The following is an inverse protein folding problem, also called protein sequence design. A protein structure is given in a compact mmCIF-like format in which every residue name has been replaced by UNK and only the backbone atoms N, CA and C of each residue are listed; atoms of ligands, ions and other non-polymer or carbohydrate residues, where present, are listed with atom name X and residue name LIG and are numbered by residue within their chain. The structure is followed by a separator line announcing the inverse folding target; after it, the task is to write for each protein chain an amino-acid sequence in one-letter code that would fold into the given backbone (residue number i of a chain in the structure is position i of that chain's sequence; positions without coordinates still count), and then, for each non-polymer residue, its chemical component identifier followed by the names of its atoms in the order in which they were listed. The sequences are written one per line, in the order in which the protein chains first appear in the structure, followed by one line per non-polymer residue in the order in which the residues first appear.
data_IF_875896524103
#
_entry.id   IF_875896524103
#
_cell.length_a   1.000
_cell.length_b   1.000
_cell.length_c   1.000
_cell.angle_alpha   90.00
_cell.angle_beta   90.00
_cell.angle_gamma   90.00
#
_symmetry.space_group_name_H-M   'P 1'
#
loop_
_entity.id
_entity.type
_entity.pdbx_description
1 polymer ?
#
# COMPACT_ATOMS: atom_id res chain seq x y z
N UNK A 1 12.38 4.44 16.38
CA UNK A 1 10.63 4.57 15.52
C UNK A 1 10.83 3.27 14.75
N UNK A 2 9.85 2.15 15.34
CA UNK A 2 9.73 0.68 14.24
C UNK A 2 9.14 1.45 13.10
N UNK A 3 9.43 0.95 11.65
CA UNK A 3 8.82 0.98 10.43
C UNK A 3 7.76 0.22 10.87
N UNK A 4 6.66 0.31 9.71
CA UNK A 4 5.64 -0.02 9.56
C UNK A 4 5.77 -1.56 8.32
N UNK A 5 5.18 -2.73 8.70
CA UNK A 5 4.91 -3.34 7.38
C UNK A 5 4.40 -3.13 6.23
N UNK A 6 4.51 -3.44 5.27
CA UNK A 6 4.31 -3.23 4.12
C UNK A 6 2.60 -2.62 3.89
N UNK A 7 1.77 -3.60 4.11
CA UNK A 7 0.66 -3.63 4.43
C UNK A 7 0.04 -2.59 5.64
N UNK A 8 0.68 -2.43 6.54
CA UNK A 8 0.01 -1.21 7.43
C UNK A 8 0.26 0.13 6.80
N UNK A 9 1.82 0.10 6.08
CA UNK A 9 2.20 1.42 5.47
C UNK A 9 1.21 1.72 4.37
N UNK A 10 0.61 0.67 3.19
CA UNK A 10 -0.25 1.16 2.52
C UNK A 10 -1.61 1.49 2.94
N UNK A 11 -2.00 0.62 4.28
CA UNK A 11 -3.62 1.32 4.57
C UNK A 11 -3.27 2.10 5.00
N UNK A 12 -2.19 2.94 6.26
CA UNK A 12 -2.02 4.43 6.33
C UNK A 12 -2.06 5.33 5.06
N UNK A 13 -1.21 5.12 4.15
CA UNK A 13 -1.31 5.92 3.02
C UNK A 13 -3.00 6.03 2.46
N UNK A 14 -3.48 5.15 2.25
CA UNK A 14 -4.88 5.18 1.85
C UNK A 14 -5.77 5.85 2.90
N UNK A 15 -6.08 5.58 4.08
CA UNK A 15 -6.67 5.95 5.19
C UNK A 15 -6.34 7.56 5.15
N UNK A 16 -5.44 8.03 5.05
CA UNK A 16 -5.33 9.97 4.17
C UNK A 16 -5.79 10.17 3.00
N UNK A 17 -6.38 9.60 2.18
CA UNK A 17 -6.47 10.29 0.66
C UNK A 17 -8.11 10.08 1.27
N UNK A 18 -8.78 11.03 0.65
CA UNK A 18 -10.13 11.64 0.60
C UNK A 18 -10.91 10.27 0.17
N UNK A 19 -10.72 9.30 -0.86
CA UNK A 19 -11.54 8.17 -1.10
C UNK A 19 -11.37 6.62 -0.35
N UNK A 20 -10.18 7.51 0.35
CA UNK A 20 -9.46 6.07 0.66
C UNK A 20 -8.70 4.97 -0.37
N UNK A 21 -8.93 5.78 -1.69
CA UNK A 21 -8.34 4.94 -2.90
C UNK A 21 -6.95 5.99 -3.13
N UNK A 22 -6.18 5.28 -4.00
CA UNK A 22 -4.85 5.49 -4.79
C UNK A 22 -4.42 4.85 -5.74
N UNK A 23 -3.78 4.99 -6.92
CA UNK A 23 -2.66 4.32 -7.72
C UNK A 23 -1.94 3.83 -6.77
N UNK A 24 -1.26 2.36 -7.57
CA UNK A 24 0.02 1.89 -7.11
C UNK A 24 1.20 2.48 -6.90
N UNK A 25 1.19 3.39 -7.55
CA UNK A 25 2.20 4.55 -7.91
C UNK A 25 2.29 5.33 -6.63
N UNK A 26 1.23 6.05 -6.57
CA UNK A 26 0.57 7.31 -5.52
C UNK A 26 1.25 6.47 -4.41
N UNK A 27 0.79 5.52 -3.92
CA UNK A 27 0.94 4.33 -2.43
C UNK A 27 2.55 4.70 -2.74
N UNK A 28 3.08 4.00 -3.29
CA UNK A 28 4.34 3.77 -3.31
C UNK A 28 5.41 5.27 -3.12
N UNK A 29 5.18 6.08 -4.00
CA UNK A 29 5.56 7.29 -3.77
C UNK A 29 5.53 8.16 -2.51
N UNK A 30 4.03 7.88 -1.86
CA UNK A 30 3.84 8.10 -0.49
C UNK A 30 4.69 7.46 0.46
N UNK A 31 4.61 6.16 0.48
CA UNK A 31 5.14 5.25 1.16
C UNK A 31 6.76 5.62 1.71
N UNK A 32 7.35 6.20 0.43
CA UNK A 32 8.82 6.25 0.42
C UNK A 32 8.86 7.73 1.04
N UNK A 33 8.29 8.57 0.70
CA UNK A 33 8.05 10.03 0.68
C UNK A 33 8.39 10.03 2.49
N UNK A 34 7.67 9.38 2.99
CA UNK A 34 7.25 9.60 4.37
C UNK A 34 7.76 8.61 5.22
N UNK A 35 9.08 7.67 4.48
CA UNK A 35 9.49 6.62 5.52
C UNK A 35 9.01 5.74 6.14
N UNK A 36 7.50 5.61 6.01
CA UNK A 36 6.91 4.57 6.33
C UNK A 36 7.17 3.41 6.53
N UNK A 37 7.85 2.58 5.78
CA UNK A 37 8.22 1.07 5.24
C UNK A 37 9.50 1.33 4.56
N UNK A 38 10.32 0.52 5.02
CA UNK A 38 11.58 0.12 4.49
C UNK A 38 12.12 -0.95 4.12
N UNK A 39 12.39 -1.15 2.43
CA UNK A 39 13.42 -2.87 2.33
C UNK A 39 13.95 -3.26 3.44
N UNK A 40 14.14 -4.30 3.18
CA UNK A 40 15.84 -5.19 3.65
C UNK A 40 17.19 -4.39 3.22
N UNK A 41 16.79 -4.07 1.58
CA UNK A 41 17.73 -3.41 0.94
C UNK A 41 18.10 -2.42 0.96
N UNK A 42 17.33 -1.40 2.08
CA UNK A 42 17.33 0.21 1.72
C UNK A 42 17.02 0.78 0.97
N UNK A 43 16.65 -0.04 -0.21
CA UNK A 43 16.07 0.55 -1.44
C UNK A 43 14.65 1.30 -1.74
N UNK A 44 14.24 2.15 -2.21
CA UNK A 44 13.12 2.54 -2.66
C UNK A 44 11.71 1.12 -2.59
N UNK A 45 10.86 1.76 -2.22
CA UNK A 45 9.45 0.48 -2.37
C UNK A 45 8.72 0.70 -3.84
N UNK A 46 9.26 -0.12 -4.66
CA UNK A 46 8.57 0.39 -6.39
C UNK A 46 6.93 -0.33 -6.34
N UNK A 47 5.89 0.52 -7.19
CA UNK A 47 5.01 0.27 -7.04
C UNK A 47 4.39 -1.41 -7.38
N UNK A 48 5.25 -2.03 -8.12
CA UNK A 48 4.70 -3.35 -8.23
C UNK A 48 4.84 -3.77 -7.01
N UNK A 49 5.81 -3.94 -5.72
CA UNK A 49 5.48 -4.60 -4.68
C UNK A 49 3.80 -4.17 -3.79
N UNK A 50 3.32 -3.41 -4.37
CA UNK A 50 2.18 -2.50 -3.89
C UNK A 50 1.17 -3.55 -4.22
N UNK A 51 1.53 -3.51 -5.48
CA UNK A 51 0.74 -4.50 -6.32
C UNK A 51 0.51 -5.89 -6.10
N UNK A 52 1.63 -6.39 -6.00
CA UNK A 52 1.54 -7.99 -5.21
C UNK A 52 1.13 -8.01 -3.94
N UNK A 53 1.10 -6.85 -2.98
CA UNK A 53 1.10 -6.70 -1.46
C UNK A 53 -0.70 -6.95 -1.45
N UNK A 54 -1.59 -6.50 -2.32
CA UNK A 54 -2.84 -5.85 -2.49
C UNK A 54 -3.79 -6.82 -3.86
N UNK A 55 -2.87 -7.02 -4.51
CA UNK A 55 -3.70 -8.54 -5.48
C UNK A 55 -3.66 -9.43 -5.43
N UNK A 56 -1.92 -9.64 -5.30
CA UNK A 56 -1.56 -11.06 -5.50
C UNK A 56 -1.79 -11.99 -4.45
N UNK A 57 -1.67 -11.19 -3.21
CA UNK A 57 -1.50 -11.78 -1.81
C UNK A 57 -3.12 -12.87 -1.79
N UNK A 58 -2.47 -14.53 -2.36
CA UNK A 58 -3.55 -15.28 -1.71
C UNK A 58 -4.02 -15.87 -0.38
N UNK A 59 -4.28 -14.86 0.63
CA UNK A 59 -5.10 -14.93 1.33
C UNK A 59 -5.03 -14.20 2.75
N UNK A 60 -3.93 -13.83 3.40
CA UNK A 60 -3.55 -12.57 4.19
C UNK A 60 -4.74 -11.03 4.03
N UNK A 61 -4.47 -10.26 3.14
CA UNK A 61 -4.54 -9.05 3.13
C UNK A 61 -5.71 -8.64 2.41
N UNK A 62 -6.50 -9.33 1.64
CA UNK A 62 -7.46 -9.16 0.20
C UNK A 62 -9.03 -8.90 0.76
N UNK A 63 -8.65 -8.93 2.63
CA UNK A 63 -9.77 -8.78 2.88
C UNK A 63 -9.88 -7.32 3.43
N UNK A 64 -8.62 -6.64 3.35
CA UNK A 64 -8.39 -5.27 3.74
C UNK A 64 -8.66 -4.09 2.31
N UNK A 65 -8.30 -4.61 1.11
CA UNK A 65 -7.88 -4.30 0.02
C UNK A 65 -8.95 -4.40 -1.18
N UNK A 66 -10.07 -3.40 -1.65
CA UNK A 66 -10.32 -3.68 -2.99
C UNK A 66 -9.67 -3.06 -4.03
N UNK A 67 -9.53 -3.43 -5.43
CA UNK A 67 -9.17 -3.06 -6.71
C UNK A 67 -10.43 -2.61 -7.20
N UNK A 68 -10.63 -1.51 -7.45
CA UNK A 68 -11.68 -0.52 -7.99
C UNK A 68 -11.56 -0.51 -10.03
N UNK A 69 -10.41 -0.14 -10.36
CA UNK A 69 -9.80 0.62 -11.58
C UNK A 69 -8.42 -0.43 -11.66
N UNK A 70 -7.84 -0.21 -13.03
CA UNK A 70 -6.48 -0.91 -13.21
C UNK A 70 -5.85 0.02 -12.57
N UNK A 71 -4.74 -0.19 -11.52
CA UNK A 71 -3.91 0.37 -10.81
C UNK A 71 -4.42 0.73 -9.52
N UNK A 72 -6.11 1.07 -9.39
CA UNK A 72 -6.44 1.51 -8.20
C UNK A 72 -6.71 0.75 -7.03
N UNK A 73 -6.34 0.69 -6.00
CA UNK A 73 -6.28 0.41 -4.69
C UNK A 73 -7.60 1.16 -4.33
N UNK A 74 -8.36 0.67 -3.28
CA UNK A 74 -9.05 1.19 -2.06
C UNK A 74 -8.98 0.30 -0.95
N UNK A 75 -8.63 1.12 -0.09
CA UNK A 75 -9.45 -0.22 1.68
C UNK A 75 -10.73 -0.09 1.98
N UNK A 76 -10.87 -1.31 2.17
CA UNK A 76 -11.70 -1.78 2.93
C UNK A 76 -12.45 -0.64 4.18
N UNK A 77 -13.99 -0.56 4.29
CA UNK A 77 -14.52 -0.18 5.37
C UNK A 77 -14.45 -1.93 6.49
N UNK A 78 -13.40 -1.76 7.25
CA UNK A 78 -13.63 -3.09 8.42
C UNK A 78 -15.16 -2.77 8.85
#
# INVERSE_FOLDING_TARGET
MSQLLLHEAIAVVLLATKNRSATIEEIANEINRRELYRRKDNTDLPSYQVMQRTKLSNGRYQHLFEWIEPNIVRLRNL
#
